data_IF_083171404076
#
_entry.id   IF_083171404076
#
_cell.length_a   1.000
_cell.length_b   1.000
_cell.length_c   1.000
_cell.angle_alpha   90.00
_cell.angle_beta   90.00
_cell.angle_gamma   90.00
#
_symmetry.space_group_name_H-M   'P 1'
#
loop_
_entity.id
_entity.type
_entity.pdbx_description
1 polymer ?
#
# COMPACT_ATOMS: atom_id res chain seq x y z
N UNK A 1 -0.24 20.17 1.79
CA UNK A 1 0.63 19.40 2.60
C UNK A 1 1.79 18.47 1.57
N UNK A 2 2.62 18.05 2.38
CA UNK A 2 3.36 17.00 1.65
C UNK A 2 2.36 15.61 1.11
N UNK A 3 2.71 15.07 0.20
CA UNK A 3 2.31 13.12 -0.39
C UNK A 3 3.28 12.60 0.33
N UNK A 4 2.69 11.62 0.74
CA UNK A 4 3.17 10.67 1.44
C UNK A 4 3.23 9.26 0.88
N UNK A 5 3.64 8.47 0.66
CA UNK A 5 3.67 7.17 -0.08
C UNK A 5 4.73 6.43 0.63
N UNK A 6 3.82 5.35 1.34
CA UNK A 6 4.24 4.36 2.08
C UNK A 6 4.38 3.17 0.91
N UNK A 7 5.32 1.95 0.57
CA UNK A 7 5.45 0.57 -0.06
C UNK A 7 6.16 -0.32 0.61
N UNK A 8 5.77 -1.43 0.89
CA UNK A 8 6.81 -2.26 1.06
C UNK A 8 6.50 -3.79 1.67
N UNK A 9 6.84 -4.42 2.23
CA UNK A 9 6.13 -5.36 2.88
C UNK A 9 6.23 -5.10 4.44
N UNK A 10 5.13 -5.09 5.14
CA UNK A 10 4.90 -4.73 6.01
C UNK A 10 4.98 -6.13 7.34
N UNK A 11 5.16 -7.39 7.17
CA UNK A 11 5.00 -8.18 8.18
C UNK A 11 3.48 -8.95 8.84
N UNK A 12 2.86 -7.95 8.44
CA UNK A 12 1.56 -7.81 9.65
C UNK A 12 0.20 -7.60 8.84
N UNK A 13 -0.72 -7.63 9.16
CA UNK A 13 -1.97 -8.03 8.68
C UNK A 13 -2.73 -6.33 8.12
N UNK A 14 -2.99 -6.20 7.42
CA UNK A 14 -3.77 -4.63 7.33
C UNK A 14 -4.16 -4.22 8.64
N UNK A 15 -5.04 -5.35 9.04
CA UNK A 15 -5.77 -5.10 9.99
C UNK A 15 -5.05 -4.50 11.19
N UNK A 16 -3.67 -4.81 11.59
CA UNK A 16 -3.08 -4.67 12.84
C UNK A 16 -2.51 -3.31 12.54
N UNK A 17 -2.03 -3.06 11.25
CA UNK A 17 -0.89 -1.84 10.97
C UNK A 17 -2.01 -0.74 10.75
N UNK A 18 -3.25 -0.55 10.25
CA UNK A 18 -4.24 0.29 9.88
C UNK A 18 -4.05 1.42 10.72
N UNK A 19 -4.73 0.75 12.34
CA UNK A 19 -4.91 1.99 13.30
C UNK A 19 -3.39 2.67 13.44
N UNK A 20 -2.19 2.37 13.18
CA UNK A 20 -1.40 3.33 13.55
C UNK A 20 -0.77 4.24 12.19
N UNK A 21 -0.86 3.80 11.05
CA UNK A 21 -0.97 4.73 9.76
C UNK A 21 -2.18 5.60 9.54
N UNK A 22 -2.99 4.96 9.86
CA UNK A 22 -4.56 5.74 9.98
C UNK A 22 -4.59 7.06 11.13
N UNK A 23 -3.84 6.99 12.35
CA UNK A 23 -3.26 7.77 12.84
C UNK A 23 -2.39 9.06 12.20
N UNK A 24 -1.40 8.36 11.99
CA UNK A 24 -0.66 8.78 10.92
C UNK A 24 -0.86 9.67 9.38
N UNK A 25 -2.37 9.60 9.30
CA UNK A 25 -2.65 10.43 7.71
C UNK A 25 -2.82 9.96 7.05
N UNK A 26 -2.45 8.97 7.23
CA UNK A 26 -2.56 7.60 5.48
C UNK A 26 -3.63 6.95 5.78
N UNK A 27 -4.08 6.00 4.48
CA UNK A 27 -4.85 5.61 4.22
C UNK A 27 -4.49 4.17 3.05
N UNK A 28 -5.08 3.39 3.22
CA UNK A 28 -4.47 1.82 2.52
C UNK A 28 -4.84 2.00 1.04
N UNK A 29 -4.11 2.10 0.00
CA UNK A 29 -4.37 2.68 -1.32
C UNK A 29 -4.14 1.19 -2.38
N UNK A 30 -3.61 0.33 -1.92
CA UNK A 30 -3.34 -1.01 -2.62
C UNK A 30 -2.57 -2.19 -1.89
N UNK A 31 -2.89 -3.20 -2.37
CA UNK A 31 -2.27 -4.32 -2.00
C UNK A 31 -3.01 -5.41 -0.94
N UNK A 32 -2.70 -6.71 -0.56
CA UNK A 32 -3.46 -7.36 0.10
C UNK A 32 -2.41 -7.94 0.89
N UNK A 33 -2.68 -8.62 2.01
CA UNK A 33 -1.73 -9.01 2.97
C UNK A 33 -0.75 -8.55 3.95
N UNK A 34 0.83 -8.82 3.67
CA UNK A 34 1.45 -8.27 4.37
C UNK A 34 2.35 -6.69 3.08
N UNK A 35 1.94 -7.30 1.66
CA UNK A 35 2.35 -6.54 0.60
C UNK A 35 1.71 -5.62 0.51
N UNK A 36 1.93 -4.27 0.75
CA UNK A 36 0.63 -2.81 1.22
C UNK A 36 1.45 -1.97 0.34
N UNK A 37 0.82 -0.96 -0.09
CA UNK A 37 1.03 0.41 -0.39
C UNK A 37 -0.09 1.36 0.42
N UNK A 38 0.46 2.44 0.97
CA UNK A 38 -0.12 3.21 2.10
C UNK A 38 -0.02 4.74 1.79
N UNK A 39 -0.90 6.00 1.48
CA UNK A 39 -0.46 6.90 0.92
C UNK A 39 -1.04 8.04 1.95
N UNK A 40 -0.63 9.23 1.78
CA UNK A 40 -1.53 10.55 2.70
C UNK A 40 -2.43 10.66 2.14
N UNK A 41 -3.67 11.24 3.25
CA UNK A 41 -5.25 11.05 3.26
C UNK A 41 -5.77 11.80 2.14
N UNK A 42 -4.90 12.42 1.67
CA UNK A 42 -5.19 13.87 1.05
C UNK A 42 -4.90 13.81 -0.61
N UNK A 43 -4.02 12.18 -0.73
CA UNK A 43 -3.71 11.92 -2.16
C UNK A 43 -5.08 11.34 -2.84
N UNK A 44 -5.10 11.89 -4.59
CA UNK A 44 -6.13 11.80 -5.37
C UNK A 44 -5.27 10.77 -5.98
N UNK A 45 -5.94 9.33 -5.96
CA UNK A 45 -5.80 7.61 -6.39
C UNK A 45 -6.79 7.86 -7.45
N UNK A 46 -6.71 6.89 -8.44
CA UNK A 46 -7.76 6.35 -9.97
C UNK A 46 -7.41 4.95 -9.76
N UNK A 47 -6.53 4.17 -9.63
CA UNK A 47 -6.28 3.12 -10.24
C UNK A 47 -5.19 2.32 -8.90
N UNK A 48 -5.89 0.78 -8.39
CA UNK A 48 -4.61 -0.08 -8.21
C UNK A 48 -5.06 -1.62 -8.77
N UNK A 49 -3.67 -1.87 -8.77
CA UNK A 49 -3.48 -3.22 -9.74
C UNK A 49 -2.18 -4.18 -8.56
N UNK A 50 -2.93 -5.50 -8.37
CA UNK A 50 -1.66 -6.42 -8.53
C UNK A 50 -0.76 -7.19 -9.75
N UNK A 51 0.61 -6.25 -9.72
CA UNK A 51 1.60 -7.15 -10.56
C UNK A 51 1.83 -8.47 -10.40
N UNK A 52 1.48 -8.97 -11.16
CA UNK A 52 2.26 -10.78 -11.11
C UNK A 52 3.48 -10.42 -11.26
N UNK A 53 4.83 -10.55 -10.48
CA UNK A 53 6.02 -10.93 -10.68
C UNK A 53 6.66 -11.79 -11.40
N UNK A 54 6.16 -12.62 -11.38
CA UNK A 54 6.50 -14.32 -12.20
C UNK A 54 7.91 -14.36 -11.56
N UNK A 55 8.51 -14.02 -10.59
CA UNK A 55 9.81 -14.37 -9.73
C UNK A 55 10.23 -15.34 -8.96
N UNK A 56 11.50 -15.24 -8.84
CA UNK A 56 11.91 -15.99 -7.93
C UNK A 56 11.83 -16.00 -6.26
N UNK A 57 10.58 -15.15 -5.94
CA UNK A 57 10.20 -14.41 -4.52
C UNK A 57 8.75 -15.50 -3.78
N UNK A 58 8.96 -16.12 -3.09
CA UNK A 58 7.61 -16.35 -2.22
C UNK A 58 6.28 -14.90 -2.42
N UNK A 59 6.98 -13.43 -2.40
CA UNK A 59 5.77 -12.54 -2.86
C UNK A 59 5.56 -12.68 -4.39
N UNK A 60 4.57 -13.26 -4.72
CA UNK A 60 4.46 -12.76 -6.31
C UNK A 60 3.26 -12.06 -6.82
N UNK A 61 3.20 -11.36 -5.97
CA UNK A 61 2.81 -10.14 -5.99
C UNK A 61 2.69 -8.55 -5.81
N UNK A 62 3.09 -7.39 -6.53
CA UNK A 62 3.11 -6.42 -6.15
C UNK A 62 2.09 -5.25 -6.19
N UNK A 63 1.60 -4.74 -5.71
CA UNK A 63 1.05 -4.05 -5.56
C UNK A 63 1.21 -2.46 -6.09
N UNK A 64 0.24 -1.80 -7.02
CA UNK A 64 0.53 -0.13 -7.51
C UNK A 64 -0.55 0.05 -6.92
N UNK A 65 -0.34 1.43 -7.00
CA UNK A 65 -1.31 2.58 -7.30
C UNK A 65 -1.03 3.44 -8.31
N UNK A 66 -1.84 4.34 -8.84
CA UNK A 66 -1.51 5.50 -9.56
C UNK A 66 -2.21 6.63 -8.64
N UNK A 67 -1.32 8.36 -8.60
CA UNK A 67 -1.74 9.19 -8.37
C UNK A 67 -2.16 10.09 -9.26
N UNK A 68 -3.22 10.99 -9.06
CA UNK A 68 -3.53 12.16 -9.97
C UNK A 68 -2.76 13.30 -9.41
#
# INVERSE_FOLDING_TARGET
GHEVVLTGDFNLDPNEVAPTLEDAGLRLAGGNGIDMIWVSEAADTNQSHDLDTAGTSNHNRAPTVTLE
#
